data_IF_007307629424
#
_entry.id   IF_007307629424
#
_cell.length_a   1.000
_cell.length_b   1.000
_cell.length_c   1.000
_cell.angle_alpha   90.00
_cell.angle_beta   90.00
_cell.angle_gamma   90.00
#
_symmetry.space_group_name_H-M   'P 1'
#
loop_
_entity.id
_entity.type
_entity.pdbx_description
1 polymer ?
#
# COMPACT_ATOMS: atom_id res chain seq x y z
N UNK A 1 25.49 -15.46 13.71
CA UNK A 1 23.98 -14.88 13.52
C UNK A 1 22.21 -16.15 13.87
N UNK A 2 22.21 -16.33 15.04
CA UNK A 2 21.35 -16.77 15.70
C UNK A 2 20.76 -16.01 16.44
N UNK A 3 21.21 -14.74 17.12
CA UNK A 3 20.39 -14.08 17.72
C UNK A 3 19.38 -13.13 17.49
N UNK A 4 19.47 -12.80 15.95
CA UNK A 4 18.17 -12.37 15.06
C UNK A 4 17.09 -13.34 14.55
N UNK A 5 16.86 -14.05 14.67
CA UNK A 5 16.01 -15.43 14.28
C UNK A 5 14.80 -15.31 15.68
N UNK A 6 15.59 -15.21 16.67
CA UNK A 6 14.73 -15.42 18.14
C UNK A 6 13.67 -14.05 18.32
N UNK A 7 14.31 -12.80 18.21
CA UNK A 7 13.63 -11.64 18.31
C UNK A 7 12.69 -11.30 17.13
N UNK A 8 12.84 -11.68 15.93
CA UNK A 8 11.74 -11.55 14.55
C UNK A 8 10.73 -12.79 15.24
N UNK A 9 10.69 -13.83 15.86
CA UNK A 9 9.30 -15.19 15.99
C UNK A 9 9.18 -14.75 17.45
N UNK A 10 9.43 -14.07 18.32
CA UNK A 10 9.01 -13.51 19.73
C UNK A 10 7.92 -12.35 19.02
N UNK A 11 8.50 -11.11 18.13
CA UNK A 11 7.20 -9.75 17.79
C UNK A 11 6.41 -10.69 16.96
N UNK A 12 7.05 -11.78 15.90
CA UNK A 12 5.66 -12.52 15.09
C UNK A 12 4.43 -12.83 15.88
N UNK A 13 5.08 -13.72 16.99
CA UNK A 13 3.85 -14.43 18.21
C UNK A 13 3.00 -13.30 19.10
N UNK A 14 3.54 -12.33 19.08
CA UNK A 14 3.48 -11.35 19.86
C UNK A 14 1.95 -10.63 18.84
N UNK A 15 2.58 -10.37 17.96
CA UNK A 15 1.49 -9.44 16.94
C UNK A 15 0.48 -10.43 16.74
N UNK A 16 0.75 -12.04 16.32
CA UNK A 16 0.25 -13.14 15.92
C UNK A 16 -1.39 -12.68 17.28
N UNK A 17 -0.99 -13.17 18.14
CA UNK A 17 -1.79 -13.23 19.80
C UNK A 17 -2.67 -11.92 19.72
N UNK A 18 -2.02 -10.62 19.47
CA UNK A 18 -2.92 -9.29 19.84
C UNK A 18 -3.53 -8.48 19.00
N UNK A 19 -2.71 -8.75 17.70
CA UNK A 19 -2.49 -7.76 16.46
C UNK A 19 -4.04 -8.47 15.57
N UNK A 20 -4.02 -9.97 15.70
CA UNK A 20 -5.08 -10.60 14.82
C UNK A 20 -6.55 -10.36 14.95
N UNK A 21 -6.52 -10.90 16.17
CA UNK A 21 -8.03 -10.71 16.90
C UNK A 21 -9.06 -9.23 16.61
N UNK A 22 -7.84 -8.11 16.59
CA UNK A 22 -8.67 -7.01 16.34
C UNK A 22 -8.79 -6.82 14.85
N UNK A 23 -7.68 -7.55 13.76
CA UNK A 23 -7.73 -7.55 12.48
C UNK A 23 -9.38 -8.16 12.04
N UNK A 24 -8.81 -9.42 12.69
CA UNK A 24 -10.22 -9.94 12.04
C UNK A 24 -12.09 -9.23 12.78
N UNK A 25 -11.79 -8.80 13.81
CA UNK A 25 -13.34 -7.74 14.34
C UNK A 25 -12.97 -6.73 13.03
N UNK A 26 -11.84 -5.93 12.72
CA UNK A 26 -12.32 -4.78 12.16
C UNK A 26 -12.90 -5.58 10.26
N UNK A 27 -12.21 -6.71 10.24
CA UNK A 27 -12.49 -6.96 8.95
C UNK A 27 -13.57 -7.76 8.65
N UNK A 28 -14.20 -8.31 9.76
CA UNK A 28 -15.84 -8.70 9.79
C UNK A 28 -16.87 -7.25 9.87
N UNK A 29 -16.33 -6.24 10.19
CA UNK A 29 -17.12 -4.78 10.12
C UNK A 29 -17.17 -4.19 8.51
N UNK A 30 -15.90 -4.83 8.04
CA UNK A 30 -15.56 -4.53 6.67
C UNK A 30 -16.37 -4.99 5.70
N UNK A 31 -16.47 -6.44 5.77
CA UNK A 31 -17.48 -7.51 5.33
C UNK A 31 -18.85 -6.60 5.09
N UNK A 32 -19.48 -7.23 6.27
CA UNK A 32 -20.70 -5.71 6.18
C UNK A 32 -20.80 -4.90 5.40
N UNK A 33 -19.69 -3.77 5.67
CA UNK A 33 -19.71 -2.42 4.21
C UNK A 33 -20.10 -3.63 2.93
N UNK A 34 -19.63 -4.06 2.38
CA UNK A 34 -18.86 -4.87 1.19
C UNK A 34 -20.60 -5.46 0.41
N UNK A 35 -21.45 -5.47 1.75
CA UNK A 35 -23.04 -5.73 1.28
C UNK A 35 -23.60 -4.75 0.40
N UNK A 36 -23.15 -3.61 0.52
CA UNK A 36 -23.57 -2.14 0.23
C UNK A 36 -23.76 -2.48 -1.26
N UNK A 37 -24.15 -1.99 -2.24
CA UNK A 37 -23.57 -1.98 -3.77
C UNK A 37 -22.72 -0.73 -4.21
N UNK A 38 -23.59 0.40 -3.63
CA UNK A 38 -22.63 1.51 -3.99
C UNK A 38 -21.29 1.47 -3.06
N UNK A 39 -21.19 1.15 -2.10
CA UNK A 39 -20.16 1.43 -1.35
C UNK A 39 -18.91 0.37 -1.47
N UNK A 40 -19.04 -0.60 -2.33
CA UNK A 40 -18.63 -1.62 -2.82
C UNK A 40 -18.19 -0.95 -4.49
N UNK A 41 -19.14 -0.29 -4.81
CA UNK A 41 -18.39 0.08 -6.08
C UNK A 41 -17.33 0.94 -6.09
N UNK A 42 -17.75 2.16 -4.85
CA UNK A 42 -16.81 3.17 -4.83
C UNK A 42 -15.06 2.62 -4.35
N UNK A 43 -15.15 1.42 -3.70
CA UNK A 43 -14.17 1.06 -2.90
C UNK A 43 -13.62 0.23 -4.07
N UNK A 44 -13.68 -0.53 -5.17
CA UNK A 44 -13.61 -0.88 -6.06
C UNK A 44 -13.04 -0.16 -7.34
N UNK A 45 -13.36 1.47 -7.42
CA UNK A 45 -13.00 2.19 -8.15
C UNK A 45 -11.81 2.90 -7.36
N UNK A 46 -11.82 3.18 -6.40
CA UNK A 46 -10.85 4.04 -5.49
C UNK A 46 -9.64 3.08 -5.51
N UNK A 47 -9.84 1.59 -5.26
CA UNK A 47 -8.41 0.90 -5.16
C UNK A 47 -8.06 0.70 -7.17
N UNK A 48 -9.05 0.93 -7.88
CA UNK A 48 -8.56 0.50 -9.34
C UNK A 48 -7.39 1.73 -9.86
N UNK A 49 -8.20 3.00 -9.48
CA UNK A 49 -7.82 4.59 -9.33
C UNK A 49 -6.30 4.58 -8.78
N UNK A 50 -6.00 4.18 -7.56
CA UNK A 50 -5.06 4.07 -6.97
C UNK A 50 -3.88 2.86 -7.45
N UNK A 51 -3.87 1.87 -8.66
CA UNK A 51 -3.20 1.48 -8.80
C UNK A 51 -2.14 2.10 -9.81
N UNK A 52 -2.32 2.09 -10.77
CA UNK A 52 -1.26 2.95 -11.68
C UNK A 52 -2.08 4.16 -12.39
N UNK A 53 -3.38 4.19 -12.55
CA UNK A 53 -3.91 5.37 -13.66
C UNK A 53 -3.57 6.59 -12.94
N UNK A 54 -4.10 6.75 -11.41
CA UNK A 54 -3.88 8.41 -10.74
C UNK A 54 -2.30 9.06 -10.88
N UNK A 55 -1.44 7.63 -10.39
CA UNK A 55 0.33 7.94 -10.17
C UNK A 55 0.41 8.39 -11.84
N UNK A 56 0.21 7.38 -13.03
CA UNK A 56 0.46 7.79 -14.52
C UNK A 56 -0.20 9.02 -15.33
N UNK A 57 -1.30 9.47 -14.40
CA UNK A 57 -2.27 11.04 -15.46
C UNK A 57 -1.00 12.52 -13.67
N UNK A 58 -0.79 12.27 -12.81
CA UNK A 58 0.31 12.87 -12.42
C UNK A 58 1.84 13.04 -13.02
N UNK A 59 2.03 11.78 -13.16
CA UNK A 59 3.66 12.16 -14.08
C UNK A 59 3.47 12.60 -14.72
N UNK A 60 2.12 12.75 -15.86
CA UNK A 60 2.18 12.93 -17.15
C UNK A 60 2.05 14.37 -16.96
N UNK A 61 1.47 14.91 -16.08
CA UNK A 61 0.61 16.16 -15.80
C UNK A 61 2.30 16.93 -15.24
N UNK A 62 2.91 16.49 -14.72
CA UNK A 62 4.38 16.86 -13.49
C UNK A 62 4.95 17.20 -14.82
N UNK A 63 5.07 16.32 -16.41
CA UNK A 63 6.30 15.79 -17.10
C UNK A 63 5.75 17.49 -18.01
N UNK A 64 4.38 17.90 -17.92
CA UNK A 64 4.25 18.58 -19.13
C UNK A 64 4.04 20.36 -18.72
N UNK A 65 3.67 20.30 -17.53
CA UNK A 65 3.18 21.55 -16.66
C UNK A 65 4.46 21.76 -15.83
N UNK A 66 5.30 20.60 -14.98
CA UNK A 66 5.77 20.81 -13.80
C UNK A 66 6.88 21.92 -14.20
N UNK A 67 7.18 21.85 -15.43
CA UNK A 67 8.27 22.47 -15.56
C UNK A 67 9.92 22.03 -14.77
N UNK A 68 11.02 22.88 -14.68
CA UNK A 68 12.26 22.18 -14.53
C UNK A 68 12.02 21.38 -13.09
N UNK A 69 11.47 21.94 -12.06
CA UNK A 69 11.14 21.39 -11.01
C UNK A 69 10.18 20.26 -10.73
N UNK A 70 8.84 20.07 -11.38
CA UNK A 70 8.22 18.89 -11.79
C UNK A 70 8.77 17.78 -12.38
N UNK A 71 9.76 18.06 -13.15
CA UNK A 71 10.54 16.48 -13.87
C UNK A 71 11.49 16.47 -12.60
N UNK A 72 12.40 17.23 -12.06
CA UNK A 72 13.04 16.77 -11.09
C UNK A 72 12.60 15.91 -9.75
N UNK A 73 11.22 16.42 -9.80
CA UNK A 73 10.07 15.55 -8.61
C UNK A 73 9.75 13.96 -9.14
N UNK A 74 9.98 14.21 -10.31
CA UNK A 74 9.28 12.77 -11.07
C UNK A 74 10.19 12.25 -11.57
N UNK A 75 11.93 12.51 -11.43
CA UNK A 75 12.83 11.42 -11.37
C UNK A 75 13.20 10.64 -9.97
N UNK A 76 13.27 12.31 -9.39
CA UNK A 76 13.23 11.67 -8.01
C UNK A 76 12.21 10.55 -6.83
N UNK A 77 11.10 10.91 -7.39
CA UNK A 77 10.07 9.81 -7.26
C UNK A 77 9.87 8.71 -7.74
N UNK A 78 10.12 8.70 -9.14
CA UNK A 78 10.42 7.36 -9.91
C UNK A 78 12.09 6.89 -9.06
N UNK A 79 12.85 6.75 -8.65
CA UNK A 79 13.70 6.59 -8.31
C UNK A 79 13.20 5.45 -6.95
N UNK A 80 12.90 6.91 -5.89
CA UNK A 80 12.09 6.45 -4.52
C UNK A 80 11.08 5.35 -4.67
N UNK A 81 10.06 5.04 -5.94
CA UNK A 81 9.06 3.99 -5.94
C UNK A 81 9.67 2.71 -6.50
N UNK A 82 11.19 3.09 -7.50
CA UNK A 82 12.02 1.99 -7.49
C UNK A 82 12.53 1.05 -6.45
N UNK A 83 13.22 1.71 -5.59
CA UNK A 83 14.00 1.42 -4.62
C UNK A 83 12.76 0.96 -3.14
N UNK A 84 11.47 1.88 -3.52
CA UNK A 84 10.31 1.24 -2.65
C UNK A 84 9.77 -0.51 -2.88
N UNK A 85 9.43 -0.49 -3.99
CA UNK A 85 8.69 -1.93 -4.68
C UNK A 85 10.26 -2.91 -4.39
N UNK A 86 11.68 -2.65 -4.91
CA UNK A 86 12.48 -3.49 -4.19
C UNK A 86 12.36 -3.90 -3.27
N UNK A 87 12.55 -2.97 -2.26
CA UNK A 87 12.34 -3.17 -0.72
C UNK A 87 11.17 -4.26 0.08
N UNK A 88 9.95 -4.03 -0.80
CA UNK A 88 8.84 -4.60 0.18
C UNK A 88 8.48 -5.90 -1.03
N UNK A 89 8.85 -5.97 -2.02
CA UNK A 89 8.95 -7.77 -2.26
C UNK A 89 10.00 -8.06 -1.52
N UNK A 90 11.26 -7.73 -1.17
CA UNK A 90 12.23 -8.66 -0.77
C UNK A 90 11.57 -8.92 1.06
N UNK A 91 10.78 -7.59 1.96
CA UNK A 91 10.07 -7.92 2.88
C UNK A 91 9.03 -8.76 3.30
N UNK A 92 8.02 -8.74 1.49
CA UNK A 92 7.34 -9.68 1.90
C UNK A 92 7.48 -11.04 1.77
N UNK A 93 8.77 -11.51 1.14
CA UNK A 93 9.16 -12.90 0.61
C UNK A 93 9.80 -13.37 2.23
N UNK A 94 10.76 -12.30 2.62
CA UNK A 94 10.75 -12.79 4.31
C UNK A 94 10.03 -13.03 5.44
N UNK A 95 8.54 -11.91 5.30
CA UNK A 95 8.09 -12.22 6.02
C UNK A 95 6.91 -12.89 5.83
N UNK A 96 6.58 -13.58 4.62
CA UNK A 96 5.47 -14.51 4.31
C UNK A 96 4.45 -14.40 4.39
N UNK A 97 3.53 -13.39 5.11
CA UNK A 97 2.34 -13.83 5.96
C UNK A 97 1.32 -13.75 4.74
N UNK A 98 0.44 -14.45 4.90
CA UNK A 98 -0.40 -15.00 4.32
C UNK A 98 -1.79 -14.06 4.23
N UNK A 99 -2.69 -14.14 2.73
CA UNK A 99 -3.32 -13.19 3.18
C UNK A 99 -4.90 -14.08 3.94
N UNK A 100 -5.58 -12.40 5.08
CA UNK A 100 -6.85 -12.80 5.53
C UNK A 100 -7.95 -14.07 5.03
N UNK A 101 -7.73 -13.85 4.07
CA UNK A 101 -9.18 -14.53 3.20
C UNK A 101 -8.81 -15.73 2.85
N UNK A 102 -7.20 -15.86 2.50
CA UNK A 102 -6.66 -17.92 2.52
C UNK A 102 -6.58 -18.48 4.00
N UNK A 103 -6.83 -17.59 5.12
CA UNK A 103 -7.21 -17.92 6.77
C UNK A 103 -7.83 -18.46 7.32
N UNK A 104 -8.91 -17.35 6.84
CA UNK A 104 -10.20 -17.23 7.49
C UNK A 104 -11.56 -17.20 6.11
N UNK A 105 -12.22 -18.72 6.35
CA UNK A 105 -12.94 -19.35 5.39
C UNK A 105 -14.77 -17.91 5.15
N UNK A 106 -14.25 -17.10 6.33
CA UNK A 106 -15.87 -15.99 6.22
C UNK A 106 -14.78 -14.97 5.28
N UNK A 107 -14.35 -15.15 4.96
CA UNK A 107 -13.94 -13.34 3.65
C UNK A 107 -13.86 -13.90 2.39
N UNK A 108 -14.67 -13.19 1.65
CA UNK A 108 -14.65 -13.47 0.32
C UNK A 108 -13.86 -12.39 -0.25
N UNK A 109 -12.72 -12.44 -1.19
CA UNK A 109 -11.90 -11.45 -1.88
C UNK A 109 -12.96 -11.10 -2.78
N UNK A 110 -12.96 -9.54 -3.02
CA UNK A 110 -13.84 -8.89 -4.27
C UNK A 110 -13.04 -8.27 -4.92
N UNK A 111 -11.20 -8.18 -5.16
CA UNK A 111 -10.75 -8.31 -6.40
C UNK A 111 -9.63 -9.18 -5.84
N UNK A 112 -9.10 -9.83 -7.38
CA UNK A 112 -7.96 -10.37 -7.31
C UNK A 112 -6.76 -9.69 -6.95
N UNK A 113 -5.71 -9.98 -5.73
CA UNK A 113 -4.25 -9.56 -5.05
C UNK A 113 -3.76 -9.53 -6.23
N UNK A 114 -2.84 -8.79 -6.46
CA UNK A 114 -1.82 -8.62 -7.32
C UNK A 114 -0.46 -9.24 -6.85
N UNK A 115 -0.65 -9.95 -5.70
CA UNK A 115 0.47 -10.97 -4.76
C UNK A 115 0.07 -12.00 -3.82
N UNK A 116 0.89 -13.29 -3.49
CA UNK A 116 0.17 -13.52 -2.60
C UNK A 116 0.69 -13.21 -1.36
N UNK A 117 1.42 -12.65 -0.92
CA UNK A 117 1.36 -12.27 0.92
C UNK A 117 0.64 -10.52 1.17
N UNK A 118 0.35 -10.67 1.93
CA UNK A 118 -0.55 -9.69 2.49
C UNK A 118 0.47 -8.29 2.92
N UNK A 119 1.74 -8.20 3.49
CA UNK A 119 2.25 -7.66 4.23
C UNK A 119 3.98 -7.71 3.95
N UNK A 120 4.54 -6.23 3.68
CA UNK A 120 3.86 -5.09 3.87
C UNK A 120 2.98 -4.53 2.61
N UNK A 121 2.05 -3.94 2.76
CA UNK A 121 1.50 -3.55 1.19
C UNK A 121 2.26 -2.49 0.57
N UNK A 122 2.27 -2.94 -0.60
CA UNK A 122 3.36 -2.55 -1.45
C UNK A 122 1.88 -0.98 -2.15
N UNK A 123 1.16 -0.69 -2.00
CA UNK A 123 0.43 0.26 -2.21
C UNK A 123 0.74 1.16 -1.40
N UNK A 124 0.88 1.17 0.05
CA UNK A 124 1.08 1.78 0.92
C UNK A 124 2.18 2.38 0.88
N UNK A 125 3.09 1.29 1.07
CA UNK A 125 4.86 1.84 0.79
C UNK A 125 5.06 2.94 -0.48
N UNK A 126 4.29 2.33 -1.77
CA UNK A 126 4.40 3.34 -2.99
C UNK A 126 4.47 4.57 -3.03
N UNK A 127 2.79 4.66 -1.96
CA UNK A 127 2.18 6.43 -1.92
C UNK A 127 3.17 6.92 -0.96
N UNK A 128 3.83 6.60 -0.06
CA UNK A 128 4.98 7.30 1.08
C UNK A 128 5.90 7.58 0.62
N UNK A 129 6.35 6.56 -0.47
CA UNK A 129 7.79 7.02 -1.46
C UNK A 129 7.17 8.70 -2.23
N UNK A 130 6.28 8.35 -3.12
CA UNK A 130 5.50 9.61 -3.51
C UNK A 130 5.25 10.76 -3.01
N UNK A 131 4.61 10.54 -1.86
CA UNK A 131 4.45 11.69 -1.04
C UNK A 131 5.29 12.13 -0.45
N UNK A 132 6.34 11.35 0.43
CA UNK A 132 7.85 12.55 1.00
C UNK A 132 8.05 12.41 0.04
N UNK A 133 8.63 12.18 -1.35
CA UNK A 133 9.35 12.98 -2.26
C UNK A 133 8.90 14.19 -2.64
N UNK A 134 7.85 14.27 -2.79
CA UNK A 134 6.98 15.49 -3.41
C UNK A 134 6.77 16.68 -2.06
N UNK A 135 6.50 15.81 -1.04
CA UNK A 135 6.80 17.01 -0.02
C UNK A 135 7.70 17.64 0.24
N UNK A 136 9.12 17.10 -0.62
CA UNK A 136 9.98 17.93 0.03
C UNK A 136 10.36 18.88 -1.26
N UNK A 137 9.60 18.44 -2.42
CA UNK A 137 10.35 18.93 -3.54
C UNK A 137 9.05 19.75 -4.29
N UNK A 138 7.86 19.49 -4.11
CA UNK A 138 6.72 20.08 -4.28
C UNK A 138 5.49 20.25 -3.18
N UNK A 139 6.03 20.79 -2.20
CA UNK A 139 5.03 20.76 -0.94
C UNK A 139 3.51 21.82 -1.25
N UNK A 140 3.17 22.04 -2.44
CA UNK A 140 1.95 22.70 -2.74
C UNK A 140 1.08 21.38 -3.25
N UNK A 141 1.96 20.73 -4.29
CA UNK A 141 1.55 19.62 -4.77
C UNK A 141 1.03 18.40 -3.67
N UNK A 142 1.97 18.50 -2.46
CA UNK A 142 1.97 17.42 -1.29
C UNK A 142 0.54 17.33 -1.06
N UNK A 143 0.35 18.73 -0.55
CA UNK A 143 -1.02 18.79 0.15
C UNK A 143 -2.14 18.18 -0.52
N UNK A 144 -2.46 18.39 -2.10
CA UNK A 144 -3.27 17.81 -2.92
C UNK A 144 -3.70 16.26 -3.04
N UNK A 145 -2.45 15.52 -2.87
CA UNK A 145 -2.07 14.38 -3.22
C UNK A 145 -2.24 13.59 -1.93
N UNK A 146 -2.32 14.11 -0.36
CA UNK A 146 -2.15 13.39 0.66
C UNK A 146 -3.23 12.39 0.72
N UNK A 147 -4.64 13.08 0.15
CA UNK A 147 -5.88 12.07 0.79
C UNK A 147 -5.57 10.84 -0.33
N UNK A 148 -4.91 10.82 -1.36
CA UNK A 148 -4.66 9.69 -2.28
C UNK A 148 -3.29 8.92 -1.88
N UNK A 149 -2.46 9.13 -0.85
CA UNK A 149 -1.23 8.10 -0.40
C UNK A 149 -1.81 7.85 0.82
#
# INVERSE_FOLDING_TARGET
>A
MQAGASGFKIIASYCAAHITPLEVRFMRRFCLLSRIRPLTFIFKTASRLGDWPLWAALGLCLLLLGGPQGRRALIAGGIAVALSVIVFKLLKHRIGRPRPFESWEQLTCLLAPPDKFSFPSGHTMTAFAIYGTFSVLLPGIALLILPAA
#
